data_IF_727675599231
#
_entry.id   IF_727675599231
#
_cell.length_a   1.000
_cell.length_b   1.000
_cell.length_c   1.000
_cell.angle_alpha   90.00
_cell.angle_beta   90.00
_cell.angle_gamma   90.00
#
_symmetry.space_group_name_H-M   'P 1'
#
loop_
_entity.id
_entity.type
_entity.pdbx_description
1 polymer ?
#
# COMPACT_ATOMS: atom_id res chain seq x y z
N UNK A 1 -0.52 17.91 11.61
CA UNK A 1 -0.66 17.10 10.25
C UNK A 1 -2.02 16.60 10.60
N UNK A 2 -2.65 17.14 9.47
CA UNK A 2 -4.45 17.29 9.20
C UNK A 2 -3.89 16.17 7.85
N UNK A 3 -5.09 14.87 8.49
CA UNK A 3 -5.27 13.66 7.44
C UNK A 3 -6.83 13.36 7.34
N UNK A 4 -7.01 13.85 6.31
CA UNK A 4 -8.36 13.36 5.39
C UNK A 4 -9.24 12.32 6.43
N UNK A 5 -10.12 12.49 6.80
CA UNK A 5 -11.58 11.27 6.73
C UNK A 5 -12.22 10.97 5.94
N UNK A 6 -12.03 9.60 5.37
CA UNK A 6 -12.82 9.72 4.41
C UNK A 6 -14.35 8.92 4.82
N UNK A 7 -14.24 7.56 6.14
CA UNK A 7 -15.71 7.88 6.96
C UNK A 7 -15.04 7.23 8.34
N UNK A 8 -16.20 7.43 8.98
CA UNK A 8 -15.72 7.35 10.53
C UNK A 8 -17.29 7.05 11.39
N UNK A 9 -17.38 5.99 12.15
CA UNK A 9 -18.31 5.71 12.90
C UNK A 9 -17.91 5.01 14.38
N UNK A 10 -18.28 4.98 15.31
CA UNK A 10 -18.18 4.24 16.64
C UNK A 10 -17.21 2.60 16.36
N UNK A 11 -16.83 2.65 15.38
CA UNK A 11 -16.60 1.28 15.18
C UNK A 11 -15.09 0.87 14.20
N UNK A 12 -14.90 2.21 13.82
CA UNK A 12 -13.89 1.98 12.35
C UNK A 12 -13.70 3.82 11.82
N UNK A 13 -12.73 4.08 12.05
CA UNK A 13 -12.04 5.31 10.97
C UNK A 13 -11.27 4.54 9.32
N UNK A 14 -11.91 5.61 8.69
CA UNK A 14 -11.34 4.92 7.14
C UNK A 14 -10.45 6.29 6.53
N UNK A 15 -9.18 6.56 6.74
CA UNK A 15 -8.62 8.06 6.37
C UNK A 15 -7.96 7.71 4.76
N UNK A 16 -7.68 9.02 3.81
CA UNK A 16 -6.60 9.46 2.95
C UNK A 16 -5.64 9.34 3.36
N UNK A 17 -4.94 8.10 3.67
CA UNK A 17 -3.55 8.60 3.65
C UNK A 17 -2.14 9.28 2.99
N UNK A 18 -2.15 10.18 3.31
CA UNK A 18 -1.06 11.35 2.70
C UNK A 18 0.71 10.45 1.90
N UNK A 19 1.25 10.56 0.92
CA UNK A 19 2.31 10.42 1.25
C UNK A 19 3.50 10.62 1.61
N UNK A 20 4.33 9.78 1.84
CA UNK A 20 5.42 10.28 2.96
C UNK A 20 5.13 10.19 4.03
N UNK A 21 3.95 9.34 4.62
CA UNK A 21 3.83 9.40 5.82
C UNK A 21 3.74 7.48 6.22
N UNK A 22 4.97 7.11 6.90
CA UNK A 22 4.99 5.80 7.19
C UNK A 22 3.70 5.65 8.38
N UNK A 23 3.08 4.22 8.65
CA UNK A 23 1.98 3.94 9.30
C UNK A 23 2.49 3.57 10.34
N UNK A 24 3.75 3.14 10.82
CA UNK A 24 4.03 2.89 12.05
C UNK A 24 5.14 2.55 12.19
N UNK A 25 6.57 2.85 13.14
CA UNK A 25 7.79 2.44 13.10
C UNK A 25 8.47 1.19 12.99
N UNK A 26 9.49 0.40 12.68
CA UNK A 26 9.86 -0.64 12.15
C UNK A 26 11.20 -1.52 12.76
N UNK A 27 11.10 -0.47 14.37
CA UNK A 27 12.25 -0.64 14.43
C UNK A 27 13.57 -0.39 14.66
N UNK A 28 13.68 -0.12 13.07
CA UNK A 28 15.04 -0.31 12.64
C UNK A 28 14.98 1.57 12.69
N UNK A 29 14.60 2.67 12.86
CA UNK A 29 14.52 3.90 12.72
C UNK A 29 15.21 4.44 13.90
N UNK A 30 16.37 4.13 14.05
CA UNK A 30 17.45 5.10 15.25
C UNK A 30 16.65 6.44 15.37
N UNK A 31 15.96 7.18 14.09
CA UNK A 31 15.74 8.42 14.61
C UNK A 31 14.18 8.66 14.78
N UNK A 32 14.44 8.91 16.26
CA UNK A 32 12.66 8.95 16.82
C UNK A 32 11.66 10.45 16.84
N UNK A 33 12.38 10.68 15.82
CA UNK A 33 12.11 12.66 15.64
C UNK A 33 10.49 11.97 13.89
N UNK A 34 10.85 11.00 13.70
CA UNK A 34 9.87 10.78 11.90
C UNK A 34 8.32 10.64 12.83
N UNK A 35 7.22 11.49 12.46
CA UNK A 35 5.77 11.33 12.93
C UNK A 35 5.43 10.45 12.11
N UNK A 36 4.99 9.47 12.58
CA UNK A 36 3.89 8.33 12.02
C UNK A 36 2.32 8.48 11.96
N UNK A 37 1.44 7.47 11.49
CA UNK A 37 0.06 7.52 11.35
C UNK A 37 -0.21 7.06 12.79
N UNK A 38 0.77 6.39 13.46
CA UNK A 38 0.22 5.70 14.85
C UNK A 38 0.36 7.09 15.98
N UNK A 39 1.74 8.40 15.57
CA UNK A 39 0.85 9.11 16.13
C UNK A 39 -0.13 9.78 16.34
N UNK A 40 -0.75 10.42 14.86
CA UNK A 40 -1.48 10.66 14.47
C UNK A 40 -2.91 10.46 15.44
N UNK A 41 -2.78 8.62 15.10
CA UNK A 41 -3.66 8.07 16.10
C UNK A 41 -3.78 8.11 17.14
N UNK A 42 -3.01 8.05 18.24
CA UNK A 42 -3.21 8.41 19.15
C UNK A 42 -3.00 9.55 20.02
N UNK A 43 -2.89 11.09 19.17
CA UNK A 43 -3.73 12.15 19.38
C UNK A 43 -4.87 12.12 18.73
N UNK A 44 -5.53 11.81 18.36
CA UNK A 44 -7.03 12.11 17.72
C UNK A 44 -7.74 11.12 18.34
N UNK A 45 -7.85 10.02 18.87
CA UNK A 45 -7.71 8.72 19.33
C UNK A 45 -7.24 8.16 20.79
N UNK A 46 -7.18 8.93 21.28
CA UNK A 46 -6.79 8.31 22.53
C UNK A 46 -6.71 7.49 23.35
N UNK A 47 -8.30 6.60 22.83
CA UNK A 47 -8.80 5.80 24.20
C UNK A 47 -8.61 4.63 23.29
N UNK A 48 -8.13 4.05 22.10
CA UNK A 48 -7.84 3.40 21.31
C UNK A 48 -6.21 3.01 21.51
N UNK A 49 -5.38 3.40 22.32
CA UNK A 49 -4.15 3.10 22.58
C UNK A 49 -3.70 1.68 23.16
N UNK A 50 -4.66 0.99 23.20
CA UNK A 50 -4.44 -0.50 24.12
C UNK A 50 -5.45 -1.10 22.61
N UNK A 51 -5.78 -1.00 21.55
CA UNK A 51 -6.28 -1.07 20.67
C UNK A 51 -5.45 -2.04 19.66
N UNK A 52 -5.54 -3.69 19.46
CA UNK A 52 -4.32 -4.14 18.35
C UNK A 52 -3.27 -4.69 19.40
N UNK A 53 -2.26 -5.48 18.45
CA UNK A 53 -1.07 -5.98 18.87
C UNK A 53 -0.46 -5.41 18.88
N UNK A 54 0.54 -4.90 19.21
CA UNK A 54 2.32 -4.73 19.67
C UNK A 54 2.87 -5.36 18.79
N UNK A 55 4.12 -5.13 17.64
CA UNK A 55 4.94 -5.59 17.60
C UNK A 55 5.98 -5.57 18.92
N UNK A 56 6.87 -6.83 19.00
CA UNK A 56 8.06 -7.20 19.60
C UNK A 56 8.74 -7.48 19.03
N UNK A 57 9.63 -6.79 19.37
CA UNK A 57 11.12 -6.88 18.51
C UNK A 57 12.15 -7.67 19.04
N UNK A 58 13.23 -7.99 18.69
CA UNK A 58 14.22 -9.22 19.49
C UNK A 58 14.75 -8.68 20.85
N UNK A 59 14.94 -7.37 20.77
CA UNK A 59 15.10 -6.55 21.85
C UNK A 59 14.01 -6.10 23.15
N UNK A 60 13.20 -6.86 22.90
CA UNK A 60 11.74 -7.00 23.72
C UNK A 60 11.01 -5.57 23.42
N UNK A 61 11.71 -4.44 23.00
CA UNK A 61 10.34 -3.32 22.46
C UNK A 61 9.37 -3.65 21.86
N UNK A 62 8.73 -2.72 22.51
CA UNK A 62 6.92 -2.66 21.83
C UNK A 62 6.75 -1.85 21.18
N UNK A 63 6.42 -1.78 20.36
CA UNK A 63 6.00 -1.05 18.90
C UNK A 63 4.30 -1.06 18.87
N UNK A 64 3.89 -0.26 19.49
CA UNK A 64 2.34 0.50 19.28
C UNK A 64 1.86 0.28 18.24
N UNK A 65 0.75 -0.34 17.54
CA UNK A 65 0.09 -0.33 16.21
C UNK A 65 -1.55 -0.28 16.64
N UNK A 66 -2.05 1.04 17.47
CA UNK A 66 -3.00 0.83 18.00
C UNK A 66 -4.27 1.08 16.57
N UNK A 67 -5.12 0.35 16.70
CA UNK A 67 -6.15 -0.31 15.79
C UNK A 67 -5.90 -0.28 14.29
N UNK A 68 -4.47 -0.68 13.99
CA UNK A 68 -3.68 -0.94 12.80
C UNK A 68 -3.70 -2.33 12.32
N UNK A 69 -5.04 -2.89 11.44
CA UNK A 69 -5.03 -4.14 10.87
C UNK A 69 -4.67 -4.35 9.46
N UNK A 70 -3.93 -3.46 8.76
CA UNK A 70 -3.04 -3.22 7.56
C UNK A 70 -2.61 -2.43 7.20
N UNK A 71 -1.39 -2.23 6.58
CA UNK A 71 -0.68 -1.22 6.14
C UNK A 71 -0.53 -1.29 4.26
N UNK A 72 -0.28 0.33 3.77
CA UNK A 72 0.12 0.62 2.58
C UNK A 72 1.89 1.08 2.80
N UNK A 73 2.71 1.21 1.90
CA UNK A 73 4.01 1.91 2.06
C UNK A 73 3.90 3.07 2.33
N UNK A 74 4.85 3.97 3.02
CA UNK A 74 5.21 4.92 3.05
C UNK A 74 4.61 6.04 2.13
N UNK A 75 4.91 6.15 0.89
CA UNK A 75 4.75 6.74 -0.38
C UNK A 75 3.41 6.18 -0.98
N UNK A 76 2.86 5.24 -0.50
CA UNK A 76 1.28 4.93 -1.25
C UNK A 76 0.41 5.83 -0.62
N UNK A 77 -0.35 6.35 -1.40
CA UNK A 77 -1.22 7.49 -0.71
C UNK A 77 -2.98 6.52 -0.89
N UNK A 78 -3.79 6.78 0.11
CA UNK A 78 -5.33 6.19 -0.07
C UNK A 78 -5.51 5.83 0.60
N UNK A 79 -6.93 5.04 0.72
CA UNK A 79 -7.56 4.58 1.41
C UNK A 79 -6.93 3.36 3.03
N UNK A 80 -7.09 3.83 3.92
CA UNK A 80 -6.64 2.69 5.61
C UNK A 80 -7.58 2.88 6.54
N UNK A 81 -7.97 1.46 6.50
CA UNK A 81 -8.76 1.33 7.67
C UNK A 81 -8.00 1.22 9.33
N UNK A 82 -8.83 1.97 10.19
CA UNK A 82 -8.25 1.65 11.35
C UNK A 82 -9.53 0.98 12.18
N UNK A 83 -9.48 0.09 13.21
CA UNK A 83 -9.96 -0.30 14.14
C UNK A 83 -10.24 0.67 15.20
N UNK A 84 -11.23 1.34 16.22
CA UNK A 84 -11.64 2.06 16.90
C UNK A 84 -12.13 1.02 18.49
N UNK A 85 -12.13 -0.06 18.28
CA UNK A 85 -12.43 -0.93 19.52
C UNK A 85 -11.89 -2.85 19.09
N UNK A 86 -11.94 -3.38 20.42
CA UNK A 86 -11.25 -4.49 20.13
C UNK A 86 -11.65 -5.81 19.30
N UNK A 87 -12.97 -5.48 19.26
CA UNK A 87 -13.69 -6.54 18.97
C UNK A 87 -13.72 -6.04 17.54
N UNK A 88 -14.07 -5.14 16.93
CA UNK A 88 -13.93 -4.47 15.55
C UNK A 88 -12.11 -4.92 15.11
N UNK A 89 -11.67 -4.71 15.88
CA UNK A 89 -9.83 -5.09 15.20
C UNK A 89 -10.01 -6.84 15.14
N UNK A 90 -10.13 -7.41 15.86
CA UNK A 90 -10.14 -8.68 15.48
C UNK A 90 -11.14 -9.40 14.26
N UNK A 91 -12.23 -8.65 14.66
CA UNK A 91 -12.79 -9.21 13.82
C UNK A 91 -12.58 -8.59 11.83
N UNK A 92 -11.61 -7.37 12.06
CA UNK A 92 -11.35 -6.75 10.32
C UNK A 92 -10.08 -7.78 10.58
N UNK A 93 -9.30 -7.70 11.51
CA UNK A 93 -7.88 -8.54 11.45
C UNK A 93 -8.08 -10.13 10.61
N UNK A 94 -9.38 -10.78 11.49
CA UNK A 94 -9.84 -12.04 10.34
C UNK A 94 -10.07 -11.84 8.91
N UNK A 95 -10.74 -10.90 8.89
CA UNK A 95 -10.44 -10.82 7.29
C UNK A 95 -9.53 -10.28 6.35
N UNK A 96 -8.75 -9.58 7.16
CA UNK A 96 -7.30 -9.33 6.20
C UNK A 96 -6.89 -10.78 6.11
N UNK A 97 -6.78 -11.71 7.10
CA UNK A 97 -5.93 -12.58 7.18
C UNK A 97 -6.84 -14.00 5.93
N UNK A 98 -8.07 -13.75 6.05
CA UNK A 98 -9.03 -15.13 5.28
C UNK A 98 -8.72 -13.92 3.82
N UNK A 99 -8.41 -13.24 3.22
CA UNK A 99 -8.78 -12.48 1.93
C UNK A 99 -9.53 -11.98 1.65
N UNK A 100 -10.95 -11.77 2.53
CA UNK A 100 -11.74 -11.57 2.24
C UNK A 100 -12.17 -9.48 1.94
N UNK A 101 -11.01 -9.05 2.28
CA UNK A 101 -11.13 -7.53 1.98
C UNK A 101 -10.59 -7.25 0.71
N UNK A 102 -11.15 -6.64 -0.38
CA UNK A 102 -11.18 -6.30 -1.58
C UNK A 102 -10.31 -5.09 -1.87
N UNK A 103 -9.46 -4.86 -2.27
CA UNK A 103 -8.61 -3.69 -2.53
C UNK A 103 -8.33 -3.57 -3.77
N UNK A 104 -8.76 -2.01 -4.01
CA UNK A 104 -8.19 -1.68 -5.76
C UNK A 104 -7.42 -0.65 -5.17
N UNK A 105 -6.31 -0.83 -6.26
CA UNK A 105 -5.35 -0.04 -6.27
C UNK A 105 -5.21 0.41 -7.74
N UNK A 106 -4.43 1.94 -7.94
CA UNK A 106 -4.31 2.00 -8.90
C UNK A 106 -2.66 2.84 -9.30
N UNK A 107 -1.84 2.71 -10.43
CA UNK A 107 -0.25 2.68 -10.60
C UNK A 107 -0.23 3.13 -11.79
N UNK A 108 0.75 3.73 -12.20
CA UNK A 108 1.67 4.29 -13.41
C UNK A 108 2.54 3.42 -13.75
N UNK A 109 2.91 2.19 -14.47
CA UNK A 109 3.96 1.84 -14.42
C UNK A 109 4.98 2.04 -16.08
N UNK A 110 6.23 1.79 -15.96
CA UNK A 110 6.82 2.02 -16.88
C UNK A 110 7.11 1.14 -18.06
N UNK A 111 6.77 1.32 -19.25
CA UNK A 111 6.33 0.13 -20.39
C UNK A 111 5.33 -0.11 -21.27
N UNK A 112 4.89 -0.52 -22.00
CA UNK A 112 3.58 -0.61 -22.69
C UNK A 112 3.33 -2.02 -21.83
N UNK A 113 2.38 -2.35 -21.49
CA UNK A 113 2.05 -3.64 -21.07
C UNK A 113 0.77 -3.86 -22.57
N UNK A 114 1.37 -5.72 -22.63
CA UNK A 114 1.14 -5.72 -24.01
C UNK A 114 -0.34 -6.67 -23.92
N UNK A 115 -0.78 -7.15 -22.54
CA UNK A 115 -2.34 -7.12 -22.42
C UNK A 115 -2.86 -6.61 -22.01
N UNK A 116 -4.00 -6.32 -21.67
CA UNK A 116 -5.24 -5.44 -21.12
C UNK A 116 -5.27 -6.04 -19.71
N UNK A 117 -4.97 -7.04 -19.36
CA UNK A 117 -5.54 -7.59 -18.37
C UNK A 117 -5.17 -8.76 -18.15
N UNK A 118 -4.40 -9.23 -17.03
CA UNK A 118 -3.25 -10.19 -16.81
C UNK A 118 -3.24 -10.66 -15.42
N UNK A 119 -2.23 -11.35 -14.78
CA UNK A 119 -2.52 -12.15 -13.43
C UNK A 119 -0.89 -12.01 -13.26
N UNK A 120 -0.47 -11.61 -12.41
CA UNK A 120 1.04 -11.88 -11.84
C UNK A 120 1.38 -12.59 -10.64
N UNK A 121 1.12 -14.15 -10.83
CA UNK A 121 1.31 -15.09 -10.23
C UNK A 121 2.68 -15.36 -9.54
N UNK A 122 3.33 -14.85 -8.85
CA UNK A 122 4.88 -14.73 -8.64
C UNK A 122 5.19 -14.78 -6.89
N UNK A 123 5.32 -16.01 -6.10
CA UNK A 123 5.59 -15.82 -5.17
C UNK A 123 6.47 -14.97 -4.80
N UNK A 124 6.65 -14.07 -3.71
CA UNK A 124 7.43 -13.12 -2.78
C UNK A 124 8.47 -13.46 -1.44
N UNK A 125 9.30 -13.42 -1.72
CA UNK A 125 10.55 -13.74 -0.27
C UNK A 125 11.36 -12.67 -0.30
N UNK A 126 12.46 -11.88 0.86
CA UNK A 126 13.36 -11.19 0.96
C UNK A 126 13.97 -11.47 -0.40
N UNK A 127 14.82 -10.21 -0.59
CA UNK A 127 15.76 -10.09 -1.83
C UNK A 127 17.44 -10.58 -0.67
N UNK A 128 18.02 -11.43 -1.79
CA UNK A 128 19.49 -11.79 -0.94
C UNK A 128 20.91 -10.41 -1.04
N UNK A 129 20.32 -9.56 -2.33
CA UNK A 129 21.02 -8.66 -2.62
C UNK A 129 20.94 -7.31 -1.93
N UNK A 130 19.56 -7.09 -1.33
CA UNK A 130 19.27 -6.08 -0.75
C UNK A 130 18.40 -5.92 0.32
N UNK A 131 18.47 -5.83 1.64
CA UNK A 131 17.40 -6.09 3.12
C UNK A 131 16.85 -5.51 2.85
N UNK A 132 16.54 -4.35 2.15
CA UNK A 132 15.23 -3.36 2.10
C UNK A 132 13.85 -3.64 0.93
N UNK A 133 14.70 -4.92 0.05
CA UNK A 133 14.09 -5.39 -1.12
C UNK A 133 13.42 -6.72 -1.07
N UNK A 134 12.25 -6.98 -1.77
CA UNK A 134 11.23 -8.30 -1.80
C UNK A 134 11.86 -8.36 -3.08
N UNK A 135 11.87 -9.82 -3.78
CA UNK A 135 11.71 -9.87 -4.77
C UNK A 135 10.64 -11.14 -5.03
N UNK A 136 10.39 -11.09 -6.09
CA UNK A 136 9.66 -12.04 -6.88
C UNK A 136 10.06 -13.13 -8.18
N UNK A 137 11.58 -12.88 -8.21
CA UNK A 137 12.34 -13.62 -9.38
C UNK A 137 13.48 -13.92 -8.64
N UNK A 138 14.72 -14.80 -9.56
CA UNK A 138 15.72 -15.66 -8.75
C UNK A 138 16.35 -15.21 -7.54
N UNK A 139 16.74 -15.38 -6.67
CA UNK A 139 17.96 -14.36 -5.76
C UNK A 139 16.68 -13.91 -4.64
N UNK A 140 16.28 -15.31 -3.92
CA UNK A 140 15.32 -14.49 -3.05
C UNK A 140 16.21 -15.64 -1.60
N UNK A 141 16.49 -14.75 -0.79
CA UNK A 141 16.55 -15.37 1.05
C UNK A 141 15.36 -15.73 1.42
N UNK A 142 15.81 -17.44 1.81
CA UNK A 142 14.66 -17.77 3.01
C UNK A 142 13.44 -18.35 2.45
N UNK A 143 12.36 -18.00 3.02
CA UNK A 143 10.99 -18.77 2.01
C UNK A 143 10.65 -17.70 1.82
N UNK A 144 10.20 -18.11 0.37
CA UNK A 144 8.78 -17.53 -0.64
C UNK A 144 7.65 -17.68 -0.36
N UNK A 145 6.69 -16.90 -0.30
CA UNK A 145 5.48 -16.67 0.25
C UNK A 145 4.62 -16.36 -1.17
N UNK A 146 3.48 -17.14 -1.10
CA UNK A 146 2.33 -17.28 -2.05
C UNK A 146 2.05 -15.79 -2.22
N UNK A 147 2.07 -15.18 -3.48
CA UNK A 147 1.68 -13.72 -4.44
C UNK A 147 1.13 -14.22 -5.11
N UNK A 148 -0.23 -13.30 -5.49
CA UNK A 148 -1.11 -12.81 -6.84
C UNK A 148 -1.37 -11.24 -6.63
N UNK A 149 -1.43 -11.13 -7.72
CA UNK A 149 -1.84 -9.47 -7.53
C UNK A 149 -2.56 -9.99 -10.11
N UNK A 150 -4.18 -9.25 -9.84
CA UNK A 150 -4.83 -9.39 -11.17
C UNK A 150 -4.49 -7.65 -11.41
N UNK A 151 -4.31 -7.58 -12.88
CA UNK A 151 -4.09 -6.14 -13.20
C UNK A 151 -4.97 -5.92 -14.17
N UNK A 152 -5.59 -4.86 -14.49
CA UNK A 152 -6.31 -4.29 -15.88
C UNK A 152 -5.65 -2.60 -16.21
N UNK A 153 -5.40 -2.88 -17.52
CA UNK A 153 -4.59 -1.62 -18.41
C UNK A 153 -5.97 -0.30 -18.63
N UNK A 154 -5.53 0.74 -17.61
CA UNK A 154 -6.67 1.79 -17.87
C UNK A 154 -6.46 2.86 -18.97
N UNK A 155 -5.24 2.91 -19.53
CA UNK A 155 -4.48 3.60 -20.60
C UNK A 155 -3.17 3.43 -20.85
N UNK A 156 -2.73 4.28 -22.22
CA UNK A 156 -1.11 4.24 -22.28
C UNK A 156 -0.89 5.30 -22.61
N UNK A 157 0.46 5.77 -22.78
CA UNK A 157 0.82 6.92 -23.02
C UNK A 157 2.52 6.94 -23.21
N UNK A 158 3.13 7.43 -24.06
CA UNK A 158 4.70 7.58 -23.97
C UNK A 158 5.27 6.46 -22.92
N UNK A 159 5.41 5.02 -23.27
CA UNK A 159 6.09 4.36 -23.11
C UNK A 159 5.52 4.32 -21.59
N UNK A 160 4.86 4.35 -20.89
CA UNK A 160 3.98 4.35 -19.64
C UNK A 160 2.49 3.77 -19.60
N UNK A 161 1.59 2.80 -18.78
CA UNK A 161 0.94 2.59 -18.69
C UNK A 161 0.35 2.75 -17.41
N UNK A 162 -1.26 3.11 -17.79
CA UNK A 162 -1.65 3.22 -16.22
C UNK A 162 -2.97 1.97 -16.02
N UNK A 163 -2.78 1.56 -14.84
CA UNK A 163 -2.98 0.30 -14.46
C UNK A 163 -3.94 0.08 -13.43
N UNK A 164 -4.99 -0.73 -12.89
CA UNK A 164 -5.42 -0.88 -11.77
C UNK A 164 -4.86 -2.17 -11.35
N UNK A 165 -4.97 -2.65 -10.39
CA UNK A 165 -4.35 -3.43 -9.82
C UNK A 165 -5.18 -4.05 -8.24
N UNK A 166 -5.05 -5.44 -8.47
CA UNK A 166 -6.28 -5.85 -7.14
C UNK A 166 -5.29 -7.10 -6.69
N UNK A 167 -4.45 -6.70 -5.68
CA UNK A 167 -3.65 -8.00 -4.80
C UNK A 167 -4.44 -8.47 -4.31
N UNK A 168 -4.28 -9.83 -4.16
CA UNK A 168 -5.28 -11.26 -3.63
C UNK A 168 -4.74 -11.62 -2.61
N UNK A 169 -3.40 -11.13 -2.39
CA UNK A 169 -2.73 -11.78 -1.00
C UNK A 169 -2.18 -10.02 -0.65
N UNK A 170 -2.09 -9.82 0.45
CA UNK A 170 -0.75 -8.78 0.95
C UNK A 170 0.57 -8.53 1.56
N UNK A 171 1.34 -9.30 0.75
CA UNK A 171 2.54 -9.21 1.14
C UNK A 171 3.40 -8.06 1.11
N UNK A 172 4.31 -7.50 1.39
CA UNK A 172 5.44 -6.22 1.71
C UNK A 172 5.67 -5.92 0.33
N UNK A 173 5.19 -4.62 -0.15
CA UNK A 173 5.66 -3.81 -1.17
C UNK A 173 5.40 -5.11 -2.36
N UNK A 174 3.99 -5.65 -2.65
CA UNK A 174 3.75 -6.63 -3.85
C UNK A 174 3.58 -6.03 -5.00
N UNK A 175 2.62 -5.23 -4.99
CA UNK A 175 2.22 -4.50 -6.16
C UNK A 175 3.92 -4.20 -7.29
N UNK A 176 4.75 -3.69 -6.25
CA UNK A 176 5.72 -3.04 -6.51
C UNK A 176 6.53 -3.80 -7.10
N UNK A 177 7.32 -5.11 -6.29
CA UNK A 177 7.47 -6.25 -6.45
C UNK A 177 7.29 -6.60 -7.77
N UNK A 178 5.86 -7.02 -8.10
CA UNK A 178 4.81 -7.70 -9.22
C UNK A 178 5.00 -6.99 -10.31
N UNK A 179 5.41 -6.22 -10.50
CA UNK A 179 5.01 -5.00 -11.67
C UNK A 179 6.80 -4.98 -12.27
N UNK A 180 7.89 -4.65 -11.58
CA UNK A 180 9.02 -5.06 -11.36
C UNK A 180 9.15 -5.79 -11.90
N UNK A 181 9.37 -7.21 -11.35
CA UNK A 181 9.27 -9.16 -11.80
C UNK A 181 9.38 -9.06 -13.59
N UNK A 182 7.56 -8.30 -13.71
CA UNK A 182 7.74 -8.43 -15.27
C UNK A 182 8.33 -7.38 -15.98
N UNK A 183 9.27 -6.50 -15.69
CA UNK A 183 10.37 -5.42 -16.03
C UNK A 183 8.93 -4.28 -16.43
N UNK A 184 8.23 -4.15 -16.11
CA UNK A 184 7.03 -3.01 -15.96
C UNK A 184 7.21 -2.07 -14.37
N UNK A 185 8.04 -1.59 -13.66
CA UNK A 185 8.70 -1.20 -12.58
C UNK A 185 7.50 0.13 -12.54
N UNK A 186 7.19 0.16 -11.10
CA UNK A 186 6.24 1.35 -10.67
C UNK A 186 7.16 2.86 -10.96
N UNK A 187 6.47 4.00 -11.76
CA UNK A 187 7.31 5.24 -12.30
C UNK A 187 7.40 5.45 -10.71
N UNK A 188 8.51 6.47 -10.78
CA UNK A 188 9.38 6.98 -9.44
C UNK A 188 9.42 5.83 -8.19
N UNK A 189 9.33 4.41 -8.86
CA UNK A 189 9.61 3.82 -7.29
C UNK A 189 11.59 3.45 -7.31
N UNK A 190 11.89 4.24 -6.57
CA UNK A 190 13.51 4.31 -5.99
C UNK A 190 14.20 3.33 -5.43
N UNK A 191 12.86 2.53 -4.87
CA UNK A 191 13.93 0.92 -4.55
C UNK A 191 13.73 0.06 -5.87
N UNK A 192 12.67 -0.11 -6.85
CA UNK A 192 12.94 -1.46 -7.82
C UNK A 192 12.89 -0.83 -9.10
N UNK A 193 12.32 0.20 -8.96
CA UNK A 193 12.89 0.76 -10.57
C UNK A 193 14.77 1.11 -10.78
N UNK A 194 15.26 0.59 -12.47
CA UNK A 194 16.60 0.92 -12.36
C UNK A 194 16.53 2.41 -12.32
N UNK A 195 17.83 2.53 -12.59
CA UNK A 195 18.35 3.92 -13.16
C UNK A 195 18.27 4.11 -14.35
N UNK A 196 17.89 2.98 -15.05
CA UNK A 196 17.71 3.15 -16.55
C UNK A 196 16.06 3.96 -16.69
N UNK A 197 15.14 3.37 -16.14
CA UNK A 197 13.97 4.34 -15.76
C UNK A 197 13.45 4.89 -15.26
N UNK A 198 14.75 5.56 -14.25
CA UNK A 198 14.45 6.47 -13.13
C UNK A 198 14.81 7.58 -14.13
N UNK A 199 15.78 7.51 -15.05
CA UNK A 199 16.64 9.07 -15.91
C UNK A 199 15.77 9.06 -17.02
N UNK A 200 14.44 8.12 -17.20
CA UNK A 200 13.84 8.74 -18.55
C UNK A 200 12.52 9.93 -18.06
N UNK A 201 12.98 10.69 -18.65
CA UNK A 201 11.73 12.05 -18.48
C UNK A 201 10.69 11.71 -18.61
N UNK A 202 9.91 11.46 -17.67
CA UNK A 202 8.45 11.21 -17.63
C UNK A 202 7.84 12.54 -17.63
N UNK A 203 6.83 12.87 -18.50
CA UNK A 203 5.90 13.92 -18.32
C UNK A 203 4.48 13.97 -17.68
N UNK A 204 4.15 12.85 -17.02
CA UNK A 204 3.16 13.08 -16.04
C UNK A 204 3.49 13.94 -14.60
N UNK A 205 4.72 14.41 -14.59
CA UNK A 205 4.74 15.00 -13.47
C UNK A 205 5.02 14.45 -12.32
N UNK A 206 5.15 12.95 -11.58
CA UNK A 206 5.06 12.59 -10.73
C UNK A 206 6.48 12.63 -10.16
N UNK A 207 6.71 12.94 -8.81
CA UNK A 207 8.00 13.26 -7.65
C UNK A 207 7.79 11.89 -6.81
N UNK A 208 7.36 11.28 -6.96
CA UNK A 208 7.14 10.30 -5.66
C UNK A 208 6.64 8.62 -6.38
N UNK A 209 6.91 7.55 -5.57
CA UNK A 209 6.21 6.26 -6.28
C UNK A 209 4.61 6.44 -6.99
N UNK A 210 4.51 6.12 -8.09
CA UNK A 210 2.37 6.02 -8.60
C UNK A 210 2.10 4.99 -8.08
N UNK A 211 1.63 4.78 -6.62
CA UNK A 211 0.90 4.20 -5.81
C UNK A 211 -0.40 4.71 -5.38
N UNK A 212 -1.30 4.29 -6.07
CA UNK A 212 -2.44 4.70 -4.81
C UNK A 212 -3.05 3.43 -4.43
N UNK A 213 -3.60 3.59 -3.33
CA UNK A 213 -4.66 2.77 -2.70
C UNK A 213 -6.14 3.45 -3.08
N UNK A 214 -6.84 3.14 -4.00
CA UNK A 214 -8.31 3.70 -4.52
C UNK A 214 -9.19 3.45 -3.77
N UNK A 215 -9.49 1.87 -3.98
CA UNK A 215 -10.80 1.56 -3.11
C UNK A 215 -10.22 0.25 -1.86
N UNK A 216 -11.26 0.47 -0.87
CA UNK A 216 -11.53 -0.79 -0.06
C UNK A 216 -12.33 -1.06 0.18
N UNK A 217 -13.06 -2.01 0.46
CA UNK A 217 -14.29 -2.85 0.76
C UNK A 217 -14.18 -3.56 1.26
N UNK A 218 -15.11 -4.02 2.57
CA UNK A 218 -15.04 -4.49 3.52
C UNK A 218 -15.74 -4.78 4.68
N UNK A 219 -16.65 -5.94 5.36
CA UNK A 219 -17.74 -6.22 6.10
C UNK A 219 -17.61 -5.47 7.38
N UNK A 220 -18.15 -4.66 7.93
CA UNK A 220 -18.36 -4.33 9.00
C UNK A 220 -19.15 -5.48 10.38
N UNK A 221 -18.01 -5.55 11.20
CA UNK A 221 -18.83 -5.99 12.71
C UNK A 221 -20.57 -6.01 12.33
N UNK A 222 -20.97 -5.07 12.39
CA UNK A 222 -22.67 -5.09 12.15
C UNK A 222 -23.24 -5.81 10.74
N UNK A 223 -22.56 -6.67 10.22
CA UNK A 223 -22.73 -7.04 8.56
C UNK A 223 -22.93 -5.75 7.81
N UNK A 224 -22.70 -4.71 7.79
CA UNK A 224 -22.90 -3.62 6.85
C UNK A 224 -21.39 -3.71 5.79
N UNK A 225 -21.64 -3.70 4.29
CA UNK A 225 -20.37 -3.64 3.45
C UNK A 225 -20.04 -2.17 3.09
N UNK A 226 -19.26 -1.93 3.53
CA UNK A 226 -18.67 -1.03 3.48
C UNK A 226 -17.27 -0.66 2.32
N UNK A 227 -18.00 0.15 1.50
CA UNK A 227 -17.11 0.51 0.27
C UNK A 227 -16.44 1.94 0.46
N UNK A 228 -15.42 2.27 -0.03
CA UNK A 228 -14.79 3.37 -0.06
C UNK A 228 -13.59 3.26 -0.63
N UNK A 229 -14.14 4.60 -1.48
CA UNK A 229 -13.13 5.09 -2.86
C UNK A 229 -12.28 6.66 -2.08
N UNK A 230 -10.91 6.59 -2.22
CA UNK A 230 -10.44 7.28 -1.86
C UNK A 230 -10.22 8.44 -2.83
N UNK A 231 -10.59 9.94 -2.96
CA UNK A 231 -10.14 10.66 -3.95
C UNK A 231 -8.41 10.56 -4.16
N UNK A 232 -8.12 11.18 -5.61
CA UNK A 232 -6.84 11.21 -5.93
C UNK A 232 -6.10 12.11 -5.46
N UNK A 233 -5.67 11.82 -5.01
CA UNK A 233 -3.93 13.11 -5.39
C UNK A 233 -3.82 13.87 -6.28
N UNK A 234 -3.61 15.65 -6.64
CA UNK A 234 -3.42 16.03 -7.55
C UNK A 234 -2.35 15.56 -8.69
N UNK A 235 -1.13 14.60 -7.89
CA UNK A 235 -0.41 14.40 -8.87
C UNK A 235 -0.94 12.97 -9.88
N UNK A 236 -1.80 12.28 -9.28
CA UNK A 236 -2.95 11.35 -10.12
C UNK A 236 -3.80 12.03 -11.36
N UNK A 237 -4.08 12.98 -10.94
CA UNK A 237 -5.44 13.63 -11.01
C UNK A 237 -4.66 14.41 -12.49
N UNK A 238 -3.56 14.71 -12.21
CA UNK A 238 -2.90 15.82 -13.38
C UNK A 238 -2.56 14.68 -14.86
N UNK A 239 -1.97 13.59 -14.28
CA UNK A 239 -1.21 12.32 -14.96
C UNK A 239 -2.43 11.07 -15.78
N UNK A 240 -3.72 11.09 -14.79
CA UNK A 240 -5.18 11.11 -15.27
C UNK A 240 -5.24 11.73 -16.88
N UNK A 241 -5.28 12.72 -16.21
CA UNK A 241 -5.92 13.69 -17.65
C UNK A 241 -4.77 13.69 -18.76
N UNK A 242 -3.60 13.54 -18.49
CA UNK A 242 -2.40 13.46 -19.67
C UNK A 242 -2.77 12.41 -20.28
N UNK A 243 -2.80 11.10 -19.79
CA UNK A 243 -3.19 9.32 -20.31
C UNK A 243 -3.97 9.76 -20.87
N UNK A 244 -5.08 10.31 -21.27
CA UNK A 244 -6.51 10.33 -21.98
C UNK A 244 -6.58 11.20 -23.08
N UNK A 245 -5.25 12.50 -23.17
CA UNK A 245 -5.19 13.37 -23.94
C UNK A 245 -4.44 12.64 -25.17
#
# INVERSE_FOLDING_TARGET
MKIPILYEDKDVVVINKPAGLIVHPDGHQKNKKTKTLVDWILKKYPRIKNVGEPIILDDDTKILRPGIVHRIDRDTTGALIIAKNKETFEFLKGQFKNRKVHKVYQAFVYGDLKDERGMIDRPIGRSSNDFRKWSAQRGVRGEKREAVTYFKVLGKKDDITFVEAIPKTGRTHQIRVHFSAINHPLVQDKLYATDFYLSKKQQLGFKRMALHARELEITLPSGKLLNIKAPYPEDFEEAITKIHK
#
